data_IF_110483711878
#
_entry.id   IF_110483711878
#
_cell.length_a   1.000
_cell.length_b   1.000
_cell.length_c   1.000
_cell.angle_alpha   90.00
_cell.angle_beta   90.00
_cell.angle_gamma   90.00
#
_symmetry.space_group_name_H-M   'P 1'
#
loop_
_entity.id
_entity.type
_entity.pdbx_description
1 polymer ?
#
# COMPACT_ATOMS: atom_id res chain seq x y z
N UNK A 1 -1.07 9.07 -39.33
CA UNK A 1 -0.09 8.52 -38.93
C UNK A 1 0.95 8.25 -37.93
N UNK A 2 0.63 9.77 -37.53
CA UNK A 2 1.68 9.85 -36.37
C UNK A 2 1.72 10.01 -34.85
N UNK A 3 0.31 10.11 -35.13
CA UNK A 3 -0.58 9.85 -34.08
C UNK A 3 -0.96 8.86 -33.21
N UNK A 4 -1.21 7.15 -34.12
CA UNK A 4 -0.97 5.88 -33.57
C UNK A 4 0.15 5.47 -32.75
N UNK A 5 1.21 6.14 -32.85
CA UNK A 5 2.82 5.39 -32.79
C UNK A 5 2.73 6.33 -31.18
N UNK A 6 2.03 7.26 -31.41
CA UNK A 6 2.30 7.89 -29.52
C UNK A 6 1.52 7.31 -28.48
N UNK A 7 0.15 7.02 -29.47
CA UNK A 7 -0.76 6.13 -28.82
C UNK A 7 -0.68 4.96 -28.44
N UNK A 8 0.32 3.85 -29.06
CA UNK A 8 0.95 2.70 -28.77
C UNK A 8 2.27 3.21 -27.29
N UNK A 9 2.96 4.11 -27.76
CA UNK A 9 3.88 4.58 -26.78
C UNK A 9 2.97 4.70 -25.27
N UNK A 10 2.16 5.22 -25.76
CA UNK A 10 1.08 5.65 -24.38
C UNK A 10 0.58 4.26 -23.99
N UNK A 11 -0.23 3.88 -24.50
CA UNK A 11 -0.55 2.21 -23.88
C UNK A 11 0.31 1.26 -23.40
N UNK A 12 1.61 1.85 -23.81
CA UNK A 12 3.01 0.68 -23.57
C UNK A 12 3.15 1.31 -22.33
N UNK A 13 3.28 1.99 -22.03
CA UNK A 13 3.91 3.08 -20.69
C UNK A 13 2.77 2.93 -19.91
N UNK A 14 1.17 2.73 -20.06
CA UNK A 14 0.02 2.92 -18.87
C UNK A 14 0.03 1.28 -18.47
N UNK A 15 -0.05 0.38 -18.77
CA UNK A 15 0.83 -1.18 -19.02
C UNK A 15 1.52 -1.56 -18.17
N UNK A 16 2.48 -0.78 -18.42
CA UNK A 16 3.89 -0.98 -17.31
C UNK A 16 3.29 -0.54 -16.10
N UNK A 17 2.41 0.36 -15.74
CA UNK A 17 2.18 1.12 -14.32
C UNK A 17 1.70 0.12 -13.67
N UNK A 18 0.43 0.17 -14.64
CA UNK A 18 -0.56 -1.04 -13.90
C UNK A 18 -0.07 -2.31 -13.25
N UNK A 19 1.15 -2.66 -13.51
CA UNK A 19 1.79 -3.88 -13.34
C UNK A 19 2.50 -3.23 -11.77
N UNK A 20 2.87 -2.45 -11.49
CA UNK A 20 3.42 -2.43 -10.57
C UNK A 20 3.05 -2.00 -8.79
N UNK A 21 3.24 -2.57 -8.01
CA UNK A 21 2.82 -2.41 -7.35
C UNK A 21 2.39 -1.59 -6.71
N UNK A 22 1.00 -1.22 -5.77
CA UNK A 22 1.17 0.05 -4.86
C UNK A 22 1.78 0.89 -3.97
N UNK A 23 2.44 2.40 -4.66
CA UNK A 23 3.75 2.78 -3.75
C UNK A 23 3.00 2.74 -2.53
N UNK A 24 1.88 2.65 -1.45
CA UNK A 24 1.63 2.88 -0.91
C UNK A 24 2.13 1.55 0.45
N UNK A 25 1.95 0.33 -0.29
CA UNK A 25 2.66 -0.79 0.31
C UNK A 25 4.33 -0.63 0.88
N UNK A 26 4.87 0.70 0.29
CA UNK A 26 6.06 0.60 0.90
C UNK A 26 5.89 1.44 2.02
N UNK A 27 4.85 2.22 2.51
CA UNK A 27 5.35 3.06 3.83
C UNK A 27 4.69 1.98 4.70
N UNK A 28 5.58 2.13 5.46
CA UNK A 28 5.54 1.24 6.93
C UNK A 28 4.62 1.87 8.09
N UNK A 29 3.39 1.04 8.32
CA UNK A 29 2.40 1.51 9.57
C UNK A 29 3.23 1.15 10.73
N UNK A 30 3.42 2.80 11.55
CA UNK A 30 4.10 3.04 12.79
C UNK A 30 2.77 3.66 13.24
N UNK A 31 2.96 3.40 15.00
CA UNK A 31 2.27 4.24 16.29
C UNK A 31 2.76 5.76 16.01
N UNK A 32 1.68 6.56 16.37
CA UNK A 32 2.43 8.03 16.82
C UNK A 32 2.07 8.68 18.07
N UNK A 33 2.80 9.00 18.73
CA UNK A 33 2.44 9.85 19.73
C UNK A 33 1.96 8.83 21.23
N UNK A 34 2.08 9.45 22.47
CA UNK A 34 2.38 8.14 24.29
C UNK A 34 1.31 8.54 24.84
N UNK A 35 0.09 8.29 24.00
CA UNK A 35 -1.34 8.14 24.64
C UNK A 35 -1.66 7.04 25.85
N UNK A 36 -0.71 6.28 25.51
CA UNK A 36 -1.48 4.81 26.30
C UNK A 36 -2.75 4.25 25.41
N UNK A 37 -3.01 4.79 23.82
CA UNK A 37 -4.44 3.99 23.97
C UNK A 37 -3.74 2.84 22.92
N UNK A 38 -4.75 1.54 22.93
CA UNK A 38 -4.63 0.36 22.10
C UNK A 38 -5.13 1.35 20.68
N UNK A 39 -4.34 0.86 19.62
CA UNK A 39 -4.87 1.37 18.04
C UNK A 39 -4.31 -0.12 17.18
N UNK A 40 -5.88 -0.52 17.14
CA UNK A 40 -5.36 -2.06 15.88
C UNK A 40 -5.60 -0.88 14.49
N UNK A 41 -4.60 -1.52 13.32
CA UNK A 41 -4.83 -0.88 11.91
C UNK A 41 -4.05 -2.20 11.53
N UNK A 42 -4.55 -2.42 9.57
CA UNK A 42 -4.39 -3.50 8.84
C UNK A 42 -3.23 -2.62 8.22
N UNK A 43 -2.23 -3.47 8.13
CA UNK A 43 -0.69 -2.64 7.64
C UNK A 43 -0.13 -4.26 6.96
N UNK A 44 0.83 -3.61 5.45
CA UNK A 44 1.06 -4.54 4.72
C UNK A 44 2.52 -4.90 5.62
N UNK A 45 3.13 -5.98 5.50
CA UNK A 45 4.62 -6.12 5.80
C UNK A 45 5.68 -6.79 4.86
N UNK A 46 6.37 -5.45 4.24
CA UNK A 46 6.98 -5.75 2.77
C UNK A 46 8.16 -7.59 3.10
N UNK A 47 8.43 -7.37 4.28
CA UNK A 47 9.55 -7.84 4.27
C UNK A 47 8.74 -9.88 4.70
N UNK A 48 8.03 -10.24 5.06
CA UNK A 48 6.99 -11.30 5.03
C UNK A 48 5.94 -10.92 4.04
N UNK A 49 5.63 -10.84 3.08
CA UNK A 49 4.87 -10.73 1.93
C UNK A 49 3.66 -10.08 2.67
N UNK A 50 3.35 -10.12 3.53
CA UNK A 50 1.98 -10.65 4.23
C UNK A 50 0.88 -9.21 4.74
N UNK A 51 -0.59 -9.54 4.89
CA UNK A 51 -1.00 -8.01 5.04
C UNK A 51 -1.33 -9.02 6.51
N UNK A 52 -1.03 -7.94 7.97
CA UNK A 52 -1.76 -8.38 9.04
C UNK A 52 -2.51 -7.38 10.24
N UNK A 53 -2.58 -7.34 11.07
CA UNK A 53 -3.45 -6.77 11.92
C UNK A 53 -1.93 -6.30 13.05
N UNK A 54 -1.87 -5.22 13.02
CA UNK A 54 -0.77 -4.43 14.16
C UNK A 54 -1.59 -3.51 15.04
N UNK A 55 -1.06 -4.04 16.36
CA UNK A 55 -1.25 -3.55 17.19
C UNK A 55 -0.18 -2.28 17.82
N UNK A 56 -0.67 -0.63 18.51
CA UNK A 56 0.05 -0.01 18.61
C UNK A 56 -0.51 0.38 19.85
N UNK A 57 0.56 1.14 20.66
CA UNK A 57 -0.01 1.74 21.95
C UNK A 57 0.43 2.96 21.93
N UNK A 58 -0.54 4.11 21.43
CA UNK A 58 -0.21 5.44 20.64
C UNK A 58 -0.84 6.41 20.77
N UNK A 59 -0.87 7.24 19.91
CA UNK A 59 -2.03 8.35 20.01
C UNK A 59 -2.98 8.25 18.66
N UNK A 60 -2.02 7.90 17.71
CA UNK A 60 -2.32 7.77 16.42
C UNK A 60 -1.50 6.59 15.93
N UNK A 61 -2.04 6.87 14.44
CA UNK A 61 -0.49 5.52 13.21
C UNK A 61 -0.45 6.92 11.72
N UNK A 62 0.88 6.22 11.59
CA UNK A 62 0.78 7.51 10.13
C UNK A 62 1.45 5.87 9.77
N UNK A 63 1.82 6.63 8.18
CA UNK A 63 1.83 5.51 7.34
C UNK A 63 0.48 4.82 6.32
N UNK A 64 0.57 3.88 5.97
CA UNK A 64 -0.71 3.02 5.35
C UNK A 64 -1.18 1.99 5.77
N UNK A 65 -2.16 2.26 6.04
CA UNK A 65 -3.60 1.37 6.41
C UNK A 65 -4.13 1.10 5.62
N UNK A 66 -5.32 0.14 5.88
CA UNK A 66 -5.85 -0.54 5.33
C UNK A 66 -7.26 -1.10 6.10
N UNK A 67 -8.27 -1.23 5.27
CA UNK A 67 -9.72 -0.82 5.89
C UNK A 67 -10.22 -2.80 6.27
N UNK A 68 -9.30 -3.48 4.98
CA UNK A 68 -9.12 -4.93 5.30
C UNK A 68 -8.34 -5.43 5.32
N UNK A 69 -7.94 -6.91 5.19
CA UNK A 69 -6.70 -7.90 5.04
C UNK A 69 -6.85 -8.39 3.46
N UNK A 70 -8.19 -8.25 2.84
CA UNK A 70 -8.62 -8.33 1.36
C UNK A 70 -7.78 -7.11 0.75
N UNK A 71 -8.52 -5.96 1.16
CA UNK A 71 -8.15 -4.75 0.63
C UNK A 71 -6.75 -4.96 -0.04
N UNK A 72 -5.76 -4.81 1.85
CA UNK A 72 -4.47 -4.86 1.44
C UNK A 72 -3.72 -6.29 0.91
N UNK A 73 -4.15 -7.26 0.26
CA UNK A 73 -3.94 -8.24 -0.60
C UNK A 73 -4.07 -7.78 -1.70
N UNK A 74 -5.04 -7.70 -1.82
CA UNK A 74 -5.39 -7.49 -3.71
C UNK A 74 -4.59 -5.92 -4.18
N UNK A 75 -3.84 -5.04 -2.89
CA UNK A 75 -2.89 -4.00 -3.57
C UNK A 75 -1.84 -4.33 -3.63
N UNK A 76 -1.21 -5.01 -2.75
CA UNK A 76 0.28 -5.36 -2.08
C UNK A 76 0.66 -6.73 -2.33
N UNK A 77 0.02 -7.57 -1.99
CA UNK A 77 0.39 -9.21 -3.03
C UNK A 77 0.48 -9.66 -3.79
N UNK A 78 1.85 -9.89 -4.07
CA UNK A 78 1.89 -10.62 -5.52
C UNK A 78 1.32 -11.95 -5.77
#
# INVERSE_FOLDING_TARGET
>A
MRLYKIFCLICSIFGCVSALKDPSCAVELFGQGACNTLITRIGYLRWENMCTSKNFVACDTDGTSFESIKECEDKCKE
#
